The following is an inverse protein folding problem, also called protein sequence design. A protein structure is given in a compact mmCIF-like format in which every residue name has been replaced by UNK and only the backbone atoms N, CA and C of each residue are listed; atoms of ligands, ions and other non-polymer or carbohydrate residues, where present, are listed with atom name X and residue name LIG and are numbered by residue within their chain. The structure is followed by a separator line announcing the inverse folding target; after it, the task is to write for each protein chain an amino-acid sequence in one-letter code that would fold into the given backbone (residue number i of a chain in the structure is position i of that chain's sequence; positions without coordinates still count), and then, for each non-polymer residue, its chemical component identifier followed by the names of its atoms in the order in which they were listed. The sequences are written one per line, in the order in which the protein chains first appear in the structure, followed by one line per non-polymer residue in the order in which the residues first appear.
data_IF_608702594141
#
_entry.id   IF_608702594141
#
_cell.length_a   1.000
_cell.length_b   1.000
_cell.length_c   1.000
_cell.angle_alpha   90.00
_cell.angle_beta   90.00
_cell.angle_gamma   90.00
#
_symmetry.space_group_name_H-M   'P 1'
#
loop_
_entity.id
_entity.type
_entity.pdbx_description
1 polymer ?
#
# COMPACT_ATOMS: atom_id res chain seq x y z
N UNK A 1 1.50 -6.78 -5.84
CA UNK A 1 2.69 -6.39 -6.81
C UNK A 1 1.87 -5.29 -8.03
N UNK A 2 0.90 -4.65 -7.60
CA UNK A 2 0.63 -4.43 -8.57
C UNK A 2 1.01 -3.41 -9.46
N UNK A 3 1.67 -2.45 -8.67
CA UNK A 3 3.25 -1.38 -9.61
C UNK A 3 3.65 -1.80 -10.64
N UNK A 4 4.35 -3.18 -9.84
CA UNK A 4 5.66 -3.56 -10.81
C UNK A 4 4.47 -4.42 -12.15
N UNK A 5 3.36 -4.32 -11.97
CA UNK A 5 2.58 -5.45 -12.92
C UNK A 5 2.26 -3.88 -14.52
N UNK A 6 2.08 -3.15 -13.83
CA UNK A 6 2.02 -1.98 -14.64
C UNK A 6 2.78 -1.10 -15.54
N UNK A 7 3.96 -1.28 -14.54
CA UNK A 7 5.44 -0.17 -14.78
C UNK A 7 6.63 -1.14 -15.43
N UNK A 8 6.50 -2.39 -14.72
CA UNK A 8 7.42 -3.50 -15.05
C UNK A 8 8.61 -2.95 -14.24
N UNK A 9 8.53 -2.06 -12.98
CA UNK A 9 9.08 -1.39 -12.09
C UNK A 9 9.34 -2.46 -10.75
N UNK A 10 10.02 -3.06 -10.20
CA UNK A 10 10.40 -4.05 -9.36
C UNK A 10 10.95 -3.81 -8.25
N UNK A 11 11.26 -2.37 -7.90
CA UNK A 11 11.77 -1.97 -6.71
C UNK A 11 10.76 -1.75 -5.92
N UNK A 12 11.19 -1.46 -3.92
CA UNK A 12 10.37 -2.02 -3.12
C UNK A 12 9.57 -0.55 -2.85
N UNK A 13 9.85 0.78 -3.37
CA UNK A 13 9.84 1.77 -3.13
C UNK A 13 9.07 2.50 -4.36
N UNK A 14 8.18 3.03 -4.51
CA UNK A 14 7.52 4.32 -5.06
C UNK A 14 6.15 4.05 -5.75
N UNK A 15 5.32 5.28 -6.23
CA UNK A 15 4.13 5.20 -6.41
C UNK A 15 3.98 5.67 -8.15
N UNK A 16 3.06 5.17 -8.61
CA UNK A 16 2.98 5.12 -10.13
C UNK A 16 1.50 6.05 -10.17
N UNK A 17 1.56 6.76 -10.97
CA UNK A 17 0.31 7.72 -11.47
C UNK A 17 0.09 7.45 -12.99
N UNK A 18 -1.22 7.11 -13.05
CA UNK A 18 -1.56 7.36 -14.65
C UNK A 18 -3.08 7.68 -14.90
N UNK A 19 -2.70 9.08 -15.70
CA UNK A 19 -3.51 9.73 -16.54
C UNK A 19 -3.99 9.33 -17.67
N UNK A 20 -5.23 10.09 -18.36
CA UNK A 20 -5.51 9.83 -19.69
C UNK A 20 -4.62 9.68 -20.50
N UNK A 21 -3.34 10.54 -20.36
CA UNK A 21 -2.46 10.88 -21.23
C UNK A 21 -0.77 10.51 -20.69
N UNK A 22 -0.80 10.40 -19.71
CA UNK A 22 0.42 10.26 -19.03
C UNK A 22 0.73 9.21 -17.76
N UNK A 23 1.72 8.59 -18.30
CA UNK A 23 2.05 8.03 -16.85
C UNK A 23 3.50 8.09 -16.52
N UNK A 24 3.40 8.23 -14.60
CA UNK A 24 4.65 8.44 -13.96
C UNK A 24 5.00 7.87 -12.87
N UNK A 25 6.36 7.35 -12.56
CA UNK A 25 6.37 7.02 -11.50
C UNK A 25 6.99 7.96 -10.71
N UNK A 26 7.23 7.66 -9.40
CA UNK A 26 8.24 8.41 -8.24
C UNK A 26 8.98 7.05 -7.65
N UNK A 27 9.88 7.53 -7.50
CA UNK A 27 10.97 6.62 -6.75
C UNK A 27 12.19 7.24 -6.08
N UNK A 28 12.48 6.63 -5.09
CA UNK A 28 14.14 7.18 -4.31
C UNK A 28 15.35 6.68 -4.83
N UNK A 29 16.06 7.23 -4.71
CA UNK A 29 17.38 7.31 -4.91
C UNK A 29 18.23 6.02 -4.84
N UNK A 30 17.69 5.12 -4.27
CA UNK A 30 18.14 3.37 -4.19
C UNK A 30 17.66 2.52 -5.39
N UNK A 31 16.47 3.64 -6.18
CA UNK A 31 16.19 2.84 -7.37
C UNK A 31 16.25 3.24 -8.74
N UNK A 32 16.80 5.01 -8.81
CA UNK A 32 16.93 5.94 -9.88
C UNK A 32 17.30 4.68 -11.28
N UNK A 33 18.75 4.23 -10.92
CA UNK A 33 19.32 3.42 -11.58
C UNK A 33 18.51 2.20 -12.64
N UNK A 34 17.86 1.44 -11.34
CA UNK A 34 16.86 0.28 -11.21
C UNK A 34 15.59 0.54 -12.59
N UNK A 35 14.43 2.01 -12.10
CA UNK A 35 13.76 2.07 -12.65
C UNK A 35 14.01 2.67 -14.07
N UNK A 36 15.08 3.68 -14.08
CA UNK A 36 15.81 3.86 -15.90
C UNK A 36 15.79 2.55 -16.74
N UNK A 37 16.09 1.17 -16.15
CA UNK A 37 16.12 0.19 -17.20
C UNK A 37 15.24 -0.80 -16.83
N UNK A 38 14.29 -0.34 -16.18
CA UNK A 38 13.08 -1.43 -16.34
C UNK A 38 11.85 -0.97 -16.87
N UNK A 39 11.35 0.43 -16.57
CA UNK A 39 10.27 1.45 -16.73
C UNK A 39 10.33 1.71 -18.87
N UNK A 40 9.77 1.25 -19.31
CA UNK A 40 9.26 1.61 -20.48
C UNK A 40 9.06 2.93 -20.49
N UNK A 41 9.37 3.44 -22.52
CA UNK A 41 9.75 4.65 -22.55
C UNK A 41 7.82 5.89 -22.56
N UNK A 42 7.12 4.86 -22.24
CA UNK A 42 6.03 5.18 -22.49
C UNK A 42 5.94 6.37 -20.28
N UNK A 43 6.36 5.27 -19.59
CA UNK A 43 6.77 5.97 -18.15
C UNK A 43 7.59 7.23 -17.66
N UNK A 44 6.95 8.14 -17.13
CA UNK A 44 8.29 9.45 -16.88
C UNK A 44 8.15 9.43 -15.12
N UNK A 45 10.07 8.60 -15.63
CA UNK A 45 10.87 8.63 -14.10
C UNK A 45 11.01 9.29 -13.33
N UNK A 46 10.39 9.88 -12.09
CA UNK A 46 10.22 11.02 -11.01
C UNK A 46 10.89 10.68 -10.11
N UNK A 47 12.54 11.37 -10.00
CA UNK A 47 13.33 11.51 -8.94
C UNK A 47 13.11 11.89 -8.16
N UNK A 48 12.36 11.36 -6.92
CA UNK A 48 12.07 12.00 -5.85
C UNK A 48 13.40 12.37 -5.29
N UNK A 49 13.13 13.55 -4.42
CA UNK A 49 14.52 14.27 -3.70
C UNK A 49 15.08 15.06 -4.45
N UNK A 50 15.36 14.94 -6.23
CA UNK A 50 16.07 15.94 -6.71
C UNK A 50 15.47 17.03 -7.06
N UNK A 51 15.92 18.11 -6.75
CA UNK A 51 15.79 19.57 -7.31
C UNK A 51 14.84 19.29 -8.36
N UNK A 52 13.79 20.03 -8.61
CA UNK A 52 12.85 20.30 -9.80
C UNK A 52 11.78 19.34 -9.79
N UNK A 53 11.92 18.48 -9.67
CA UNK A 53 10.89 16.92 -9.51
C UNK A 53 9.72 17.20 -8.77
N UNK A 54 8.10 17.50 -9.13
CA UNK A 54 7.19 18.22 -8.87
C UNK A 54 6.83 16.57 -7.77
N UNK A 55 6.45 16.60 -6.33
CA UNK A 55 5.54 16.11 -5.81
C UNK A 55 4.37 15.55 -6.83
N UNK A 56 3.74 14.09 -6.49
CA UNK A 56 2.34 13.38 -7.26
C UNK A 56 1.36 14.40 -7.14
N UNK A 57 1.22 15.42 -5.63
CA UNK A 57 0.02 16.24 -5.83
C UNK A 57 0.26 17.72 -6.90
N UNK A 58 1.40 18.03 -6.81
CA UNK A 58 2.11 18.93 -7.43
C UNK A 58 1.53 19.02 -9.05
N UNK A 59 2.31 17.50 -9.21
CA UNK A 59 2.60 17.36 -10.81
C UNK A 59 0.90 16.89 -11.21
N UNK A 60 -0.39 16.25 -10.22
CA UNK A 60 -1.58 16.30 -10.83
C UNK A 60 -2.16 17.50 -11.13
N UNK A 61 -1.88 18.67 -9.92
CA UNK A 61 -2.49 19.85 -10.50
C UNK A 61 -1.98 20.92 -11.58
N UNK A 62 -1.30 20.48 -12.29
CA UNK A 62 -0.01 20.36 -13.49
C UNK A 62 -0.56 20.25 -14.86
N UNK A 63 -0.61 18.44 -14.35
CA UNK A 63 -1.08 17.81 -15.49
C UNK A 63 -2.73 17.71 -15.83
N UNK A 64 -3.60 17.79 -15.37
CA UNK A 64 -4.74 17.30 -15.55
C UNK A 64 -5.91 18.86 -15.65
N UNK A 65 -6.57 19.02 -16.46
CA UNK A 65 -7.52 20.19 -16.11
C UNK A 65 -8.14 20.15 -15.20
N UNK A 66 -8.86 21.69 -14.86
CA UNK A 66 -9.73 22.09 -13.91
C UNK A 66 -11.00 20.88 -13.92
N UNK A 67 -11.06 20.48 -12.75
CA UNK A 67 -12.44 19.58 -11.95
C UNK A 67 -12.58 18.01 -12.70
N UNK A 68 -11.06 17.79 -12.84
CA UNK A 68 -11.06 16.43 -13.00
C UNK A 68 -11.11 15.32 -11.73
N UNK A 69 -11.45 13.99 -12.10
CA UNK A 69 -11.87 12.86 -10.68
C UNK A 69 -10.24 12.19 -10.98
N UNK A 70 -10.00 12.17 -9.31
CA UNK A 70 -8.50 11.28 -9.00
C UNK A 70 -9.10 9.69 -8.48
N UNK A 71 -8.81 9.00 -9.11
CA UNK A 71 -9.25 7.62 -8.17
C UNK A 71 -8.42 7.17 -7.40
N UNK A 72 -8.60 6.69 -6.19
CA UNK A 72 -7.58 5.59 -5.30
C UNK A 72 -8.25 4.59 -4.72
N UNK A 73 -7.58 3.39 -4.69
CA UNK A 73 -8.03 2.30 -4.24
C UNK A 73 -7.73 2.38 -2.57
N UNK A 74 -8.97 2.41 -2.20
CA UNK A 74 -9.82 1.92 -0.67
C UNK A 74 -10.63 0.79 -0.56
N UNK A 75 -10.02 -0.33 -1.05
CA UNK A 75 -11.07 -1.39 -1.26
C UNK A 75 -11.38 -1.84 0.01
N UNK A 76 -12.75 -2.01 0.97
CA UNK A 76 -13.47 -2.70 1.52
C UNK A 76 -13.44 -3.84 1.31
N UNK A 77 -13.35 -4.23 2.94
CA UNK A 77 -13.75 -5.84 3.07
C UNK A 77 -15.00 -5.94 2.15
N UNK A 78 -15.08 -7.33 1.43
CA UNK A 78 -16.26 -7.43 0.49
C UNK A 78 -17.39 -8.19 1.43
N UNK A 79 -16.76 -8.50 2.29
CA UNK A 79 -18.17 -9.28 3.53
C UNK A 79 -18.65 -10.29 2.95
N UNK A 80 -17.89 -10.91 2.19
CA UNK A 80 -18.44 -12.52 2.49
C UNK A 80 -16.97 -13.37 3.22
N UNK A 81 -15.97 -12.89 3.51
CA UNK A 81 -15.01 -13.41 4.30
C UNK A 81 -13.95 -12.38 4.80
N UNK A 82 -13.44 -12.44 6.13
CA UNK A 82 -12.27 -11.90 7.12
C UNK A 82 -10.98 -11.77 6.48
N UNK A 83 -10.77 -13.16 5.34
CA UNK A 83 -9.97 -13.35 4.31
C UNK A 83 -9.90 -12.61 3.36
N UNK A 84 -10.76 -11.77 3.03
CA UNK A 84 -10.88 -11.37 1.48
C UNK A 84 -10.72 -9.84 1.32
N UNK A 85 -9.91 -9.20 2.31
CA UNK A 85 -9.75 -7.72 2.57
C UNK A 85 -8.83 -7.32 1.51
N UNK A 86 -8.70 -7.00 0.51
CA UNK A 86 -7.56 -5.98 -0.46
C UNK A 86 -6.62 -4.81 0.46
N UNK A 87 -5.62 -5.07 -0.08
CA UNK A 87 -4.89 -4.33 0.74
C UNK A 87 -5.45 -2.81 1.10
N UNK A 88 -5.31 -2.08 1.81
CA UNK A 88 -5.01 -0.21 1.93
C UNK A 88 -3.96 -0.01 1.28
N UNK A 89 -4.21 0.33 0.48
CA UNK A 89 -3.05 1.32 -0.50
C UNK A 89 -2.34 2.29 -0.21
N UNK A 90 -3.85 3.35 0.80
CA UNK A 90 -3.26 5.14 1.21
C UNK A 90 -3.37 5.06 2.69
N UNK A 91 -2.69 5.22 3.60
CA UNK A 91 -3.21 6.19 4.50
C UNK A 91 -4.19 6.53 4.81
N UNK A 92 -4.79 6.98 5.78
CA UNK A 92 -5.90 8.09 6.18
C UNK A 92 -5.36 9.23 5.71
N UNK A 93 -3.84 9.68 6.39
CA UNK A 93 -3.57 11.04 5.98
C UNK A 93 -2.96 10.90 4.83
N UNK A 94 -2.51 10.50 3.98
CA UNK A 94 -2.30 10.38 2.56
C UNK A 94 -3.36 10.71 2.10
N UNK A 95 -4.42 10.30 1.75
CA UNK A 95 -6.01 10.16 1.14
C UNK A 95 -6.22 11.97 1.74
N UNK A 96 -6.34 12.19 2.75
CA UNK A 96 -7.14 13.90 3.20
C UNK A 96 -5.78 14.46 2.63
N UNK A 97 -4.34 14.37 2.69
CA UNK A 97 -3.10 15.44 2.12
C UNK A 97 -3.64 15.63 0.37
N UNK A 98 -3.45 14.30 0.01
CA UNK A 98 -4.03 14.43 -1.39
C UNK A 98 -5.38 14.96 -1.86
N UNK A 99 -6.30 15.04 -1.18
CA UNK A 99 -7.68 15.67 -1.00
C UNK A 99 -7.87 16.80 -0.96
N UNK A 100 -6.64 17.84 -0.09
CA UNK A 100 -6.20 18.92 0.28
C UNK A 100 -5.62 19.39 -0.80
N UNK A 101 -4.90 19.35 -1.11
CA UNK A 101 -3.65 19.53 -2.80
C UNK A 101 -4.43 19.52 -3.71
N UNK A 102 -5.36 18.72 -4.09
CA UNK A 102 -5.59 18.73 -5.21
C UNK A 102 -6.99 19.83 -5.60
N UNK A 103 -7.98 20.07 -4.26
CA UNK A 103 -9.04 20.46 -4.09
C UNK A 103 -8.73 22.22 -5.17
N UNK A 104 -7.16 22.16 -4.89
CA UNK A 104 -6.53 23.81 -5.74
C UNK A 104 -7.05 24.29 -6.89
N UNK A 105 -7.31 23.42 -7.56
CA UNK A 105 -7.51 23.04 -8.97
C UNK A 105 -9.23 22.80 -9.26
N UNK A 106 -9.91 22.28 -8.24
CA UNK A 106 -11.25 22.13 -8.44
C UNK A 106 -11.49 20.30 -8.00
N UNK A 107 -10.21 19.47 -8.47
CA UNK A 107 -9.96 18.64 -8.62
C UNK A 107 -11.50 17.70 -7.36
N UNK A 108 -11.56 16.28 -7.82
CA UNK A 108 -12.28 15.45 -6.99
C UNK A 108 -11.56 14.33 -6.53
N UNK A 109 -11.21 13.54 -5.34
CA UNK A 109 -11.20 12.51 -4.96
C UNK A 109 -11.87 11.68 -5.01
N UNK A 110 -11.80 10.47 -5.30
CA UNK A 110 -12.76 9.46 -5.82
C UNK A 110 -12.03 8.06 -5.00
N UNK A 111 -12.71 7.93 -4.21
CA UNK A 111 -12.25 6.59 -3.31
C UNK A 111 -13.34 4.93 -4.48
N UNK A 112 -12.27 4.54 -4.80
CA UNK A 112 -12.51 3.30 -5.54
C UNK A 112 -12.90 2.30 -4.54
N UNK A 113 -13.64 1.71 -4.32
CA UNK A 113 -14.21 0.44 -3.12
C UNK A 113 -14.65 -0.33 -3.59
N UNK A 114 -15.08 -0.83 -5.10
CA UNK A 114 -15.79 -2.01 -5.31
C UNK A 114 -14.94 -3.45 -6.04
N UNK A 115 -13.32 -2.28 -6.75
CA UNK A 115 -12.29 -3.31 -7.30
C UNK A 115 -11.44 -2.24 -7.63
N UNK A 116 -9.87 -2.77 -7.76
CA UNK A 116 -9.05 -2.12 -7.91
C UNK A 116 -8.50 -2.14 -9.43
N UNK A 117 -8.62 -1.51 -10.30
CA UNK A 117 -8.64 -1.35 -12.09
C UNK A 117 -7.41 -1.66 -12.46
N UNK A 118 -5.99 -2.16 -11.30
CA UNK A 118 -5.44 -2.99 -12.04
C UNK A 118 -5.60 -4.15 -11.94
N UNK A 119 -6.50 -4.76 -11.31
CA UNK A 119 -6.97 -6.19 -11.18
C UNK A 119 -7.97 -6.40 -12.21
N UNK A 120 -8.47 -6.12 -12.52
CA UNK A 120 -9.60 -5.73 -13.70
C UNK A 120 -8.65 -6.06 -15.04
N UNK A 121 -7.40 -5.38 -15.38
CA UNK A 121 -6.50 -5.35 -16.45
C UNK A 121 -5.77 -6.76 -16.20
N UNK A 122 -5.21 -7.04 -14.67
CA UNK A 122 -4.66 -8.30 -14.60
C UNK A 122 -5.14 -9.82 -14.77
N UNK A 123 -6.27 -9.56 -14.55
CA UNK A 123 -7.41 -10.64 -14.62
C UNK A 123 -6.95 -11.96 -14.39
N UNK A 124 -6.95 -12.94 -14.56
CA UNK A 124 -6.49 -14.27 -14.00
C UNK A 124 -5.25 -14.61 -14.38
N UNK A 125 -4.23 -13.51 -14.60
CA UNK A 125 -2.88 -13.76 -14.87
C UNK A 125 -2.02 -13.34 -13.06
N UNK A 126 -3.57 -12.92 -12.61
CA UNK A 126 -2.89 -12.18 -11.31
C UNK A 126 -2.56 -13.40 -10.31
N UNK A 127 -1.58 -13.30 -9.43
CA UNK A 127 -0.92 -14.67 -8.62
C UNK A 127 -1.50 -14.66 -7.54
N UNK A 128 -2.41 -15.78 -6.96
CA UNK A 128 -3.19 -16.11 -5.95
C UNK A 128 -2.00 -15.69 -4.46
N UNK A 129 -2.72 -14.96 -3.63
CA UNK A 129 -2.44 -14.84 -2.17
C UNK A 129 -1.74 -15.65 -1.93
N UNK A 130 -0.41 -15.51 -1.06
CA UNK A 130 -0.03 -16.81 -0.43
C UNK A 130 -0.57 -17.29 0.52
N UNK A 131 -1.22 -19.06 0.50
CA UNK A 131 -1.76 -19.77 1.63
C UNK A 131 -1.15 -20.77 2.26
N UNK A 132 0.03 -20.39 2.68
CA UNK A 132 0.81 -21.37 3.72
C UNK A 132 0.38 -21.37 4.94
N UNK A 133 0.28 -22.70 5.55
CA UNK A 133 -0.44 -22.86 6.70
C UNK A 133 0.33 -21.68 7.69
N UNK A 134 -0.15 -21.18 8.95
CA UNK A 134 0.74 -20.32 10.10
C UNK A 134 1.34 -21.28 11.11
N UNK A 135 1.93 -21.13 11.65
CA UNK A 135 2.58 -21.64 12.85
C UNK A 135 2.74 -21.33 14.36
N UNK A 136 2.54 -21.35 14.77
CA UNK A 136 2.57 -21.01 16.66
C UNK A 136 4.20 -21.11 16.60
N UNK A 137 4.69 -19.89 17.27
CA UNK A 137 5.80 -19.67 17.73
C UNK A 137 6.23 -20.03 18.90
N UNK A 138 7.13 -21.04 19.46
CA UNK A 138 7.32 -21.19 20.79
C UNK A 138 8.05 -20.27 21.72
N UNK A 139 7.10 -20.61 22.79
CA UNK A 139 7.44 -19.43 24.01
C UNK A 139 8.90 -19.21 24.32
N UNK A 140 9.74 -20.33 24.11
CA UNK A 140 10.89 -20.38 24.29
C UNK A 140 12.06 -19.42 23.30
N UNK A 141 11.20 -19.60 22.31
CA UNK A 141 12.25 -18.28 21.78
C UNK A 141 11.35 -16.62 21.39
N UNK A 142 10.11 -16.88 21.61
CA UNK A 142 9.26 -15.89 21.97
C UNK A 142 9.71 -14.89 23.22
N UNK A 143 10.36 -15.64 24.26
CA UNK A 143 10.11 -14.84 25.79
C UNK A 143 8.81 -14.69 26.54
N UNK A 144 7.88 -14.19 26.13
CA UNK A 144 7.00 -13.72 26.96
C UNK A 144 5.35 -14.76 26.14
N UNK A 145 4.67 -15.75 26.92
CA UNK A 145 3.45 -16.18 26.57
C UNK A 145 2.24 -14.78 25.80
N UNK A 146 1.06 -15.49 25.10
CA UNK A 146 0.11 -14.47 24.22
C UNK A 146 -0.55 -13.86 25.42
N UNK A 147 -0.79 -14.69 26.52
CA UNK A 147 -1.68 -13.65 27.79
C UNK A 147 -1.06 -12.79 28.70
N UNK A 148 0.39 -13.02 28.45
CA UNK A 148 1.21 -11.77 29.28
C UNK A 148 1.29 -10.72 28.25
N UNK A 149 1.48 -10.90 26.85
CA UNK A 149 1.49 -9.97 26.26
C UNK A 149 0.46 -9.37 25.98
N UNK A 150 -1.05 -9.79 25.85
CA UNK A 150 -1.96 -9.33 26.15
C UNK A 150 -2.65 -8.56 27.28
N UNK A 151 -2.42 -9.34 28.39
CA UNK A 151 -2.30 -8.24 29.43
C UNK A 151 -1.57 -6.96 30.04
N UNK A 152 -0.69 -6.49 29.66
CA UNK A 152 0.43 -5.86 29.38
C UNK A 152 -0.16 -5.05 28.44
N UNK A 153 -0.65 -5.52 27.35
CA UNK A 153 -1.67 -4.63 26.09
C UNK A 153 -2.82 -3.64 27.07
N UNK A 154 -3.63 -4.37 27.50
CA UNK A 154 -4.61 -4.28 28.23
C UNK A 154 -4.65 -2.95 29.16
N UNK A 155 -3.62 -3.06 29.96
CA UNK A 155 -3.18 -2.18 30.88
C UNK A 155 -2.90 -0.67 30.48
N UNK A 156 -1.71 -0.85 29.28
CA UNK A 156 -1.48 0.40 28.43
C UNK A 156 -2.83 0.89 28.06
N UNK A 157 -3.53 0.42 27.36
CA UNK A 157 -5.29 0.70 27.18
C UNK A 157 -6.22 1.75 27.69
N UNK A 158 -6.20 0.88 29.62
CA UNK A 158 -6.87 1.47 30.35
C UNK A 158 -5.81 2.66 30.77
N UNK A 159 -4.81 2.74 30.68
CA UNK A 159 -3.68 3.85 30.99
C UNK A 159 -3.85 5.03 30.53
N UNK A 160 -4.19 4.79 28.96
CA UNK A 160 -4.39 5.71 27.95
C UNK A 160 -5.90 6.25 27.60
N UNK A 161 -7.03 5.81 28.46
CA UNK A 161 -8.10 5.99 28.29
C UNK A 161 -8.71 5.35 27.27
N UNK A 162 -8.11 4.26 26.89
CA UNK A 162 -8.41 3.97 25.28
C UNK A 162 -9.44 2.87 25.44
N UNK A 163 -10.39 2.60 25.11
CA UNK A 163 -11.18 1.19 24.85
C UNK A 163 -11.01 0.22 24.35
N UNK A 164 -10.30 0.27 22.79
CA UNK A 164 -9.44 -0.85 22.30
C UNK A 164 -8.15 0.05 21.34
N UNK A 165 -7.46 -1.00 20.37
CA UNK A 165 -6.62 -0.90 19.28
C UNK A 165 -7.05 -1.52 18.23
N UNK A 166 -6.36 -0.87 17.05
CA UNK A 166 -6.66 -1.73 15.96
C UNK A 166 -5.60 -1.66 15.32
N UNK A 167 -4.91 -3.09 15.56
CA UNK A 167 -3.55 -3.58 14.82
C UNK A 167 -3.68 -4.03 13.44
N UNK A 168 -3.17 -3.74 12.21
CA UNK A 168 -3.09 -4.01 11.06
C UNK A 168 -1.56 -4.01 10.64
N UNK A 169 -0.60 -3.94 10.97
CA UNK A 169 0.86 -4.46 10.87
C UNK A 169 1.13 -5.44 10.91
N UNK A 170 0.92 -6.52 10.21
CA UNK A 170 1.67 -8.15 10.21
C UNK A 170 2.26 -8.66 11.22
N UNK A 171 3.89 -8.04 11.19
CA UNK A 171 4.68 -8.22 12.22
C UNK A 171 4.07 -7.97 14.19
N UNK A 172 2.99 -6.66 14.13
CA UNK A 172 2.82 -6.45 15.34
C UNK A 172 1.55 -7.78 15.67
N UNK A 173 0.28 -8.46 14.87
CA UNK A 173 0.12 -9.45 14.70
C UNK A 173 0.67 -10.74 14.86
N UNK A 174 2.06 -10.80 14.53
CA UNK A 174 1.91 -12.10 14.65
C UNK A 174 3.21 -12.42 15.78
N UNK A 175 3.54 -11.08 16.55
CA UNK A 175 4.01 -10.99 17.40
C UNK A 175 3.16 -11.08 18.90
N UNK A 176 2.02 -10.64 18.65
CA UNK A 176 1.37 -10.15 19.91
C UNK A 176 0.65 -11.72 20.34
N UNK A 177 0.53 -12.72 18.76
CA UNK A 177 -0.33 -13.77 19.19
C UNK A 177 0.68 -14.94 19.18
N UNK A 178 2.40 -14.63 19.21
CA UNK A 178 2.96 -16.01 18.80
C UNK A 178 2.96 -16.77 18.18
N UNK A 179 2.97 -16.27 16.51
CA UNK A 179 2.43 -16.65 15.20
C UNK A 179 4.02 -16.74 14.50
N UNK A 180 4.52 -17.29 13.22
CA UNK A 180 5.17 -17.30 12.28
C UNK A 180 4.13 -17.39 11.09
N UNK A 181 4.67 -16.68 10.00
CA UNK A 181 3.97 -16.99 8.62
C UNK A 181 5.05 -16.83 7.56
N UNK A 182 4.96 -18.07 6.80
CA UNK A 182 6.26 -18.00 6.05
C UNK A 182 5.17 -17.35 4.53
N UNK A 183 6.13 -16.06 4.23
CA UNK A 183 5.82 -15.34 3.17
C UNK A 183 7.69 -15.85 2.20
N UNK A 184 7.70 -17.00 1.42
CA UNK A 184 8.81 -17.22 0.98
C UNK A 184 8.79 -15.84 -0.36
N UNK A 185 9.75 -15.16 -0.64
CA UNK A 185 10.53 -14.01 -1.56
C UNK A 185 9.90 -14.89 -2.84
N UNK A 186 9.94 -16.13 -3.15
CA UNK A 186 9.18 -16.51 -4.50
C UNK A 186 7.84 -16.37 -4.77
N UNK A 187 6.82 -16.74 -3.65
CA UNK A 187 5.66 -16.51 -3.51
C UNK A 187 5.31 -15.24 -3.78
N UNK A 188 6.15 -14.16 -3.44
CA UNK A 188 5.67 -12.81 -4.02
C UNK A 188 6.21 -12.29 -5.45
N UNK A 189 6.87 -13.39 -5.90
CA UNK A 189 7.65 -12.94 -7.45
C UNK A 189 6.73 -13.96 -8.45
N UNK A 190 6.02 -15.06 -8.21
CA UNK A 190 5.06 -15.87 -9.32
C UNK A 190 3.62 -14.87 -9.27
#
# INVERSE_FOLDING_TARGET
MRRAFISGFTGSAGTAVVTKDKAALWTDGRYFLQAEKQLSSSWILMRTGNVGVPTTNEWLNDVLAPGCRIGIDLVKDLGESVFDVEQFLFSSDAAEELKEAISKRNHELVYLTDFNLVDQVWKESRPKPPSKPIRVHDVKYAGLDVSSKLSSLRSELIDAGSAGIVVSMLDEVVWLLNLVIYLSFLDMLQ
#
